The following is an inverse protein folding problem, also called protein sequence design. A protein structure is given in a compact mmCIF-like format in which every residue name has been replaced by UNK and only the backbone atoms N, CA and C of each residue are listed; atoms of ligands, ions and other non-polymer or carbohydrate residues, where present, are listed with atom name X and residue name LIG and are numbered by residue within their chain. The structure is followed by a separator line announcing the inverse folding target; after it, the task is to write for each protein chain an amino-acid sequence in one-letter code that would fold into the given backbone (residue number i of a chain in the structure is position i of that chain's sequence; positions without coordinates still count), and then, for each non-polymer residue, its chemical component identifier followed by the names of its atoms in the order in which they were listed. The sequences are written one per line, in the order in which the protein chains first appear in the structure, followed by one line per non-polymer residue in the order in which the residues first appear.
data_IF_732112375637
#
_entry.id   IF_732112375637
#
_cell.length_a   1.000
_cell.length_b   1.000
_cell.length_c   1.000
_cell.angle_alpha   90.00
_cell.angle_beta   90.00
_cell.angle_gamma   90.00
#
_symmetry.space_group_name_H-M   'P 1'
#
loop_
_entity.id
_entity.type
_entity.pdbx_description
1 polymer ?
#
# COMPACT_ATOMS: atom_id res chain seq x y z
N UNK A 1 15.56 -14.59 14.71
CA UNK A 1 14.08 -14.34 15.00
C UNK A 1 13.86 -14.35 16.04
N UNK A 2 13.25 -13.72 17.02
CA UNK A 2 12.62 -14.62 18.38
C UNK A 2 11.18 -14.65 18.48
N UNK A 3 11.19 -15.84 19.14
CA UNK A 3 9.64 -16.79 18.91
C UNK A 3 8.69 -15.77 19.04
N UNK A 4 7.98 -14.67 19.46
CA UNK A 4 7.52 -13.43 19.89
C UNK A 4 7.30 -13.11 18.72
N UNK A 5 8.73 -12.36 17.54
CA UNK A 5 8.16 -12.39 16.58
C UNK A 5 7.50 -13.05 15.45
N UNK A 6 7.96 -14.26 15.06
CA UNK A 6 7.41 -15.25 14.55
C UNK A 6 5.93 -15.26 14.66
N UNK A 7 5.80 -15.53 15.94
CA UNK A 7 4.40 -15.44 16.01
C UNK A 7 3.11 -14.50 15.54
N UNK A 8 4.10 -13.29 15.77
CA UNK A 8 3.35 -12.13 15.41
C UNK A 8 3.20 -11.88 14.45
N UNK A 9 4.17 -12.34 13.73
CA UNK A 9 4.04 -12.50 12.23
C UNK A 9 3.19 -12.77 11.67
N UNK A 10 3.31 -14.04 11.97
CA UNK A 10 2.50 -16.12 11.19
C UNK A 10 0.90 -15.25 11.76
N UNK A 11 0.63 -14.18 12.52
CA UNK A 11 -0.92 -14.33 13.25
C UNK A 11 -0.91 -13.12 11.77
N UNK A 12 -0.58 -12.05 11.36
CA UNK A 12 -0.60 -10.88 10.98
C UNK A 12 -1.05 -11.38 8.92
N UNK A 13 -0.16 -12.29 9.45
CA UNK A 13 -0.23 -13.24 7.76
C UNK A 13 -1.73 -14.31 8.11
N UNK A 14 -1.97 -14.76 8.76
CA UNK A 14 -3.39 -14.95 8.78
C UNK A 14 -4.08 -14.15 9.04
N UNK A 15 -4.18 -13.33 9.11
CA UNK A 15 -5.61 -12.03 8.89
C UNK A 15 -5.62 -11.81 7.47
N UNK A 16 -4.29 -11.04 6.92
CA UNK A 16 -3.80 -11.16 5.83
C UNK A 16 -4.71 -12.07 4.68
N UNK A 17 -4.43 -13.27 4.46
CA UNK A 17 -5.19 -14.12 3.89
C UNK A 17 -6.26 -14.66 4.29
N UNK A 18 -7.26 -14.55 5.29
CA UNK A 18 -8.24 -14.12 5.52
C UNK A 18 -9.34 -13.61 5.17
N UNK A 19 -8.81 -12.34 4.90
CA UNK A 19 -9.34 -10.95 4.19
C UNK A 19 -9.05 -11.29 2.98
N UNK A 20 -8.52 -11.43 1.99
CA UNK A 20 -8.08 -11.59 0.42
C UNK A 20 -9.26 -12.62 0.39
N UNK A 21 -9.33 -13.30 0.45
CA UNK A 21 -10.63 -14.83 0.98
C UNK A 21 -11.40 -14.57 0.63
N UNK A 22 -12.14 -13.76 1.64
CA UNK A 22 -13.35 -13.46 2.58
C UNK A 22 -13.33 -12.24 1.55
N UNK A 23 -13.39 -11.30 1.05
CA UNK A 23 -12.90 -9.90 0.40
C UNK A 23 -12.19 -10.00 -1.04
N UNK A 24 -11.99 -10.26 -1.90
CA UNK A 24 -10.98 -10.49 -2.88
C UNK A 24 -10.96 -8.95 -3.30
N UNK A 25 -9.92 -8.41 -3.49
CA UNK A 25 -9.50 -6.93 -3.95
C UNK A 25 -9.82 -5.82 -3.06
N UNK A 26 -10.63 -6.38 -1.79
CA UNK A 26 -10.64 -4.85 -0.82
C UNK A 26 -9.54 -4.63 -0.19
N UNK A 27 -9.92 -3.04 0.30
CA UNK A 27 -8.70 -2.25 0.82
C UNK A 27 -9.14 -2.12 2.52
N UNK A 28 -9.15 -2.83 3.33
CA UNK A 28 -9.38 -2.22 4.72
C UNK A 28 -8.74 -0.78 5.05
N UNK A 29 -9.89 -0.19 5.89
CA UNK A 29 -9.09 1.06 6.20
C UNK A 29 -9.59 1.06 7.92
N UNK A 30 -10.68 1.46 8.00
CA UNK A 30 -11.61 1.43 9.86
C UNK A 30 -12.35 0.14 10.37
N UNK A 31 -12.48 -0.23 11.22
CA UNK A 31 -13.57 -0.60 12.10
C UNK A 31 -15.20 -0.47 12.35
N UNK A 32 -16.29 -0.50 11.77
CA UNK A 32 -17.08 -0.27 13.37
C UNK A 32 -17.77 -1.57 13.65
N UNK A 33 -18.03 -1.29 14.61
CA UNK A 33 -18.33 -2.57 16.05
C UNK A 33 -18.16 -3.70 15.28
N UNK A 34 -16.42 -3.89 15.11
CA UNK A 34 -15.57 -4.72 14.72
C UNK A 34 -15.48 -5.43 13.71
N UNK A 35 -16.12 -4.96 12.69
CA UNK A 35 -16.05 -5.01 11.46
C UNK A 35 -15.66 -4.22 10.57
N UNK A 36 -15.27 -4.45 9.34
CA UNK A 36 -14.34 -3.80 8.45
C UNK A 36 -15.70 -3.05 7.75
N UNK A 37 -15.46 -1.83 7.85
CA UNK A 37 -16.57 -1.01 7.08
C UNK A 37 -16.22 -0.58 5.78
N UNK A 38 -16.99 -0.89 5.10
CA UNK A 38 -17.33 -1.00 3.69
C UNK A 38 -18.26 -0.13 2.92
N UNK A 39 -18.72 0.15 3.41
CA UNK A 39 -19.90 1.42 2.85
C UNK A 39 -19.96 2.51 3.52
N UNK A 40 -18.82 3.37 3.63
CA UNK A 40 -18.72 4.41 4.37
C UNK A 40 -17.96 5.37 3.15
N UNK A 41 -17.95 6.57 3.18
CA UNK A 41 -17.26 7.18 2.63
C UNK A 41 -15.88 7.29 2.35
N UNK A 42 -15.06 7.00 1.49
CA UNK A 42 -13.46 7.22 1.70
C UNK A 42 -12.94 8.42 1.52
N UNK A 43 -13.04 9.15 2.40
CA UNK A 43 -12.21 10.56 2.15
C UNK A 43 -11.23 10.06 1.93
N UNK A 44 -10.44 11.46 0.45
CA UNK A 44 -9.44 11.15 0.08
C UNK A 44 -8.64 9.86 -0.11
N UNK A 45 -9.25 8.80 0.57
CA UNK A 45 -8.53 7.29 0.24
C UNK A 45 -6.98 7.02 0.43
N UNK A 46 -6.67 8.08 1.01
CA UNK A 46 -5.14 8.13 1.79
C UNK A 46 -4.66 7.01 2.16
N UNK A 47 -5.24 6.18 2.39
CA UNK A 47 -4.88 4.70 3.26
C UNK A 47 -4.96 3.22 2.26
N UNK A 48 -4.79 3.50 1.52
CA UNK A 48 -5.04 2.64 0.41
C UNK A 48 -3.42 1.61 0.03
N UNK A 49 -2.28 2.71 0.57
CA UNK A 49 -1.04 2.37 0.16
C UNK A 49 -0.39 1.02 1.18
N UNK A 50 -1.55 1.28 2.00
CA UNK A 50 -0.87 0.38 3.92
C UNK A 50 -1.01 -0.99 3.62
N UNK A 51 -2.37 -1.98 3.13
CA UNK A 51 -2.83 -3.00 2.81
C UNK A 51 -1.56 -3.88 1.96
N UNK A 52 -1.69 -3.27 0.83
CA UNK A 52 -0.60 -3.66 -0.01
C UNK A 52 0.96 -3.71 0.45
N UNK A 53 1.21 -2.47 1.31
CA UNK A 53 2.89 -2.32 1.79
C UNK A 53 2.83 -3.54 3.23
N UNK A 54 1.70 -3.87 3.86
CA UNK A 54 1.85 -4.96 4.54
C UNK A 54 2.31 -6.19 3.72
N UNK A 55 1.75 -6.51 2.68
CA UNK A 55 2.27 -7.39 1.34
C UNK A 55 3.65 -7.80 0.95
N UNK A 56 4.07 -6.45 0.95
CA UNK A 56 5.82 -6.18 0.72
C UNK A 56 5.97 -6.46 1.72
N UNK A 57 5.85 -6.29 2.95
CA UNK A 57 6.76 -6.57 4.50
C UNK A 57 6.86 -7.67 4.59
N UNK A 58 5.36 -8.60 4.23
CA UNK A 58 5.11 -9.93 4.86
C UNK A 58 6.38 -10.86 3.46
N UNK A 59 6.48 -10.55 2.14
CA UNK A 59 7.47 -11.01 1.45
C UNK A 59 8.56 -10.68 1.51
N UNK A 60 9.25 -9.69 2.03
CA UNK A 60 10.47 -9.22 2.55
C UNK A 60 10.86 -10.42 3.21
N UNK A 61 9.93 -10.65 4.60
CA UNK A 61 10.45 -11.55 5.77
C UNK A 61 10.17 -12.95 5.62
N UNK A 62 9.31 -13.78 4.74
CA UNK A 62 9.03 -15.04 4.21
C UNK A 62 9.94 -15.54 3.04
N UNK A 63 9.84 -14.26 2.05
CA UNK A 63 10.59 -14.89 0.64
C UNK A 63 9.16 -15.74 0.16
N UNK A 64 8.21 -15.63 0.79
CA UNK A 64 6.56 -16.54 -0.11
C UNK A 64 5.98 -15.52 -1.18
N UNK A 65 5.96 -15.85 -2.31
CA UNK A 65 5.95 -15.49 -3.56
C UNK A 65 3.99 -15.11 -3.71
N UNK A 66 3.37 -15.51 -3.03
CA UNK A 66 1.93 -15.63 -2.37
C UNK A 66 2.00 -13.76 -2.27
N UNK A 67 2.34 -13.45 -1.16
CA UNK A 67 2.78 -12.30 -1.14
C UNK A 67 3.56 -11.29 -1.92
N UNK A 68 4.38 -11.39 -2.46
CA UNK A 68 4.34 -10.61 -4.02
C UNK A 68 3.63 -10.48 -4.51
N UNK A 69 3.04 -11.67 -5.36
CA UNK A 69 1.85 -11.84 -6.24
C UNK A 69 0.72 -10.84 -5.77
N UNK A 70 0.47 -10.54 -4.68
CA UNK A 70 -0.98 -9.90 -3.50
C UNK A 70 -0.52 -8.24 -3.72
N UNK A 71 0.55 -8.06 -3.45
CA UNK A 71 1.35 -6.61 -3.39
C UNK A 71 1.76 -6.00 -4.99
N UNK A 72 1.84 -6.93 -5.28
CA UNK A 72 1.97 -6.16 -7.08
C UNK A 72 0.43 -5.99 -7.52
N UNK A 73 -0.48 -7.22 -7.37
CA UNK A 73 -2.15 -6.94 -7.52
C UNK A 73 -2.24 -5.12 -7.25
N UNK A 74 -2.57 -5.33 -5.70
CA UNK A 74 -2.60 -4.13 -5.05
C UNK A 74 -2.00 -2.73 -5.21
N UNK A 75 -0.95 -2.87 -5.45
CA UNK A 75 0.06 -2.03 -5.71
C UNK A 75 -0.68 -1.23 -7.20
N UNK A 76 -0.80 -2.30 -8.49
CA UNK A 76 -0.73 -1.86 -9.69
C UNK A 76 -2.30 -1.05 -9.54
N UNK A 77 -3.54 -1.40 -8.88
CA UNK A 77 -4.53 -0.49 -8.50
C UNK A 77 -4.30 0.78 -8.59
N UNK A 78 -2.95 1.52 -7.45
CA UNK A 78 -2.80 2.66 -7.42
C UNK A 78 -2.46 3.31 -8.48
N UNK A 79 -1.74 2.96 -9.16
CA UNK A 79 -1.05 3.87 -10.31
C UNK A 79 -1.70 5.01 -11.09
N UNK A 80 -2.84 5.15 -11.32
CA UNK A 80 -3.42 5.97 -11.96
C UNK A 80 -3.49 7.64 -10.74
N UNK A 81 -3.25 6.67 -9.34
CA UNK A 81 -3.43 8.27 -8.35
C UNK A 81 -1.86 8.98 -8.37
N UNK A 82 -0.88 8.38 -9.55
CA UNK A 82 0.34 9.11 -9.44
C UNK A 82 0.09 10.61 -9.85
N UNK A 83 -0.66 10.80 -10.77
CA UNK A 83 -1.41 12.15 -11.06
C UNK A 83 -2.52 12.80 -10.36
N UNK A 84 -3.03 12.37 -9.06
CA UNK A 84 -3.43 12.82 -8.53
C UNK A 84 -3.46 14.32 -7.60
N UNK A 85 -4.07 15.60 -8.11
CA UNK A 85 -3.37 16.58 -7.46
C UNK A 85 -4.50 17.13 -6.10
N UNK A 86 -5.53 16.53 -6.12
CA UNK A 86 -6.66 16.77 -4.82
C UNK A 86 -5.90 16.28 -3.74
N UNK A 87 -5.03 15.21 -3.62
CA UNK A 87 -4.57 14.42 -2.32
C UNK A 87 -3.03 15.43 -1.64
N UNK A 88 -2.45 15.44 -0.88
CA UNK A 88 -1.41 15.32 -0.05
C UNK A 88 -1.03 14.37 0.48
N UNK A 89 -1.25 13.09 0.05
CA UNK A 89 -0.74 12.02 0.78
C UNK A 89 -0.39 11.23 -0.31
N UNK A 90 0.49 11.39 -1.14
CA UNK A 90 0.47 10.44 -2.24
C UNK A 90 1.82 9.77 -1.69
N UNK A 91 2.44 9.83 -1.44
CA UNK A 91 3.66 9.28 -0.19
C UNK A 91 3.32 8.73 0.78
N UNK A 92 1.92 8.01 1.46
CA UNK A 92 1.67 7.08 1.88
C UNK A 92 0.95 5.78 0.83
N UNK A 93 0.47 6.34 -0.45
CA UNK A 93 0.02 5.02 -1.63
C UNK A 93 1.08 4.74 -1.76
N UNK A 94 2.51 5.50 -2.45
CA UNK A 94 3.54 5.15 -3.08
C UNK A 94 5.05 4.57 -2.37
N UNK A 95 5.14 5.08 -1.06
CA UNK A 95 6.30 4.71 -0.72
C UNK A 95 6.16 3.81 0.01
N UNK A 96 4.61 3.10 0.27
CA UNK A 96 4.19 1.62 1.18
C UNK A 96 4.16 0.80 -0.64
N UNK A 97 4.21 1.31 -1.26
CA UNK A 97 3.70 0.29 -2.45
C UNK A 97 4.60 0.53 -3.55
N UNK A 98 4.88 1.17 -4.29
CA UNK A 98 5.95 1.15 -6.09
C UNK A 98 7.40 1.64 -5.56
N UNK A 99 7.75 2.44 -4.17
CA UNK A 99 9.43 2.43 -3.73
C UNK A 99 9.89 1.18 -2.93
N UNK A 100 8.68 0.28 -2.64
CA UNK A 100 9.26 -0.96 -2.08
C UNK A 100 9.47 -2.19 -3.18
N UNK A 101 7.90 -2.24 -3.88
CA UNK A 101 8.44 -2.82 -5.50
C UNK A 101 10.37 -2.88 -6.18
N UNK A 102 10.43 -1.13 -6.34
CA UNK A 102 11.42 -0.64 -7.03
C UNK A 102 12.33 -1.29 -6.53
N UNK A 103 12.37 -0.90 -5.26
CA UNK A 103 13.09 -1.41 -4.19
C UNK A 103 14.11 -3.22 -4.32
N UNK A 104 13.03 -3.79 -4.78
CA UNK A 104 13.34 -5.23 -4.82
C UNK A 104 13.53 -5.61 -6.45
N UNK A 105 12.92 -5.21 -7.24
CA UNK A 105 13.14 -5.65 -8.53
C UNK A 105 14.66 -4.61 -9.64
N UNK A 106 14.46 -3.37 -8.80
CA UNK A 106 15.15 -2.28 -9.87
C UNK A 106 14.64 -1.88 -11.11
N UNK A 107 13.29 -2.14 -11.50
CA UNK A 107 12.33 -1.60 -12.71
C UNK A 107 12.19 -0.43 -13.05
N UNK A 108 12.47 0.42 -13.65
CA UNK A 108 12.70 1.85 -14.12
C UNK A 108 11.29 1.85 -14.47
N UNK A 109 10.30 1.11 -15.14
CA UNK A 109 9.13 2.11 -14.91
C UNK A 109 8.56 1.72 -14.16
N UNK A 110 8.97 1.28 -12.58
CA UNK A 110 7.97 1.60 -11.09
C UNK A 110 8.76 3.39 -10.25
N UNK A 111 10.27 3.36 -11.06
CA UNK A 111 10.78 4.33 -10.59
C UNK A 111 10.04 5.81 -11.56
N UNK A 112 9.87 5.64 -12.80
CA UNK A 112 9.22 6.52 -13.48
C UNK A 112 7.53 6.60 -12.90
N UNK A 113 7.06 6.10 -12.08
CA UNK A 113 5.86 6.15 -12.01
C UNK A 113 6.06 6.78 -10.16
N UNK A 114 7.22 6.48 -9.46
CA UNK A 114 7.31 7.10 -8.33
C UNK A 114 7.48 8.48 -8.37
N UNK A 115 8.65 9.17 -9.85
CA UNK A 115 8.85 10.51 -10.11
C UNK A 115 7.66 10.95 -10.39
N UNK A 116 6.51 10.77 -10.98
CA UNK A 116 5.56 11.41 -11.25
C UNK A 116 4.76 11.68 -10.39
N UNK A 117 4.61 10.18 -9.27
CA UNK A 117 3.74 10.83 -7.94
C UNK A 117 4.47 11.86 -7.14
N UNK A 118 5.67 11.77 -7.39
CA UNK A 118 6.67 12.84 -6.36
C UNK A 118 6.81 14.34 -7.31
N UNK A 119 6.92 14.39 -8.50
CA UNK A 119 6.48 15.79 -9.71
C UNK A 119 4.57 16.43 -8.95
N UNK A 120 4.13 15.07 -9.19
CA UNK A 120 2.30 15.72 -8.87
C UNK A 120 2.07 16.28 -7.21
N UNK A 121 2.88 15.67 -6.20
CA UNK A 121 2.95 15.95 -4.82
C UNK A 121 3.72 17.75 -4.90
N UNK A 122 4.70 17.83 -5.56
CA UNK A 122 5.31 18.86 -5.73
C UNK A 122 5.00 20.55 -5.81
N UNK A 123 3.98 19.82 -7.17
CA UNK A 123 2.47 20.76 -7.32
C UNK A 123 1.91 21.68 -6.25
N UNK A 124 2.18 21.19 -5.41
CA UNK A 124 1.39 21.32 -4.25
C UNK A 124 2.18 22.38 -3.27
N UNK A 125 3.56 23.07 -4.13
CA UNK A 125 3.84 24.01 -3.50
C UNK A 125 3.87 25.55 -3.60
N UNK A 126 3.44 26.32 -2.49
CA UNK A 126 3.12 27.45 -2.83
C UNK A 126 4.30 28.66 -2.67
N UNK A 127 4.36 29.36 -3.49
CA UNK A 127 5.49 30.40 -3.52
C UNK A 127 5.52 31.25 -2.49
N UNK A 128 5.96 31.22 -1.16
CA UNK A 128 6.26 32.02 0.16
C UNK A 128 5.77 31.07 1.69
N UNK A 129 5.20 29.67 1.01
CA UNK A 129 5.04 29.06 2.38
C UNK A 129 3.79 28.31 2.59
N UNK A 130 3.06 27.93 3.08
CA UNK A 130 1.78 27.19 3.18
C UNK A 130 0.92 27.10 1.82
#
# INVERSE_FOLDING_TARGET
MTATFTAALDFAAAQCRRLIADHPGYVPMYTVGGKWNREGERWTHWCEGFYPGIFWLLHKTTSDSFWRSHAEEYSRKLEPRRFDRNVHDLGFLFFSTYLRWWRLTGDEALEKVLVEAGRTLALRRQVGGY
#
